data_IF_633634423443
#
_entry.id   IF_633634423443
#
_cell.length_a   1.000
_cell.length_b   1.000
_cell.length_c   1.000
_cell.angle_alpha   90.00
_cell.angle_beta   90.00
_cell.angle_gamma   90.00
#
_symmetry.space_group_name_H-M   'P 1'
#
loop_
_entity.id
_entity.type
_entity.pdbx_description
1 polymer ?
#
# COMPACT_ATOMS: atom_id res chain seq x y z
N UNK A 1 -34.58 49.02 41.86
CA UNK A 1 -33.46 49.19 41.84
C UNK A 1 -32.81 47.70 41.74
N UNK A 2 -32.22 46.96 40.94
CA UNK A 2 -31.70 45.70 41.10
C UNK A 2 -30.73 45.60 40.26
N UNK A 3 -29.37 45.84 40.05
CA UNK A 3 -28.50 45.76 38.75
C UNK A 3 -28.05 44.73 38.55
N UNK A 4 -28.39 44.31 37.51
CA UNK A 4 -27.64 42.95 36.19
C UNK A 4 -26.25 42.94 35.97
N UNK A 5 -25.34 42.55 36.51
CA UNK A 5 -24.17 42.62 35.96
C UNK A 5 -23.60 41.71 35.06
N UNK A 6 -23.67 42.36 33.43
CA UNK A 6 -23.53 41.57 32.40
C UNK A 6 -21.49 41.37 32.37
N UNK A 7 -21.78 39.89 32.57
CA UNK A 7 -19.97 39.61 32.66
C UNK A 7 -19.99 39.89 31.43
N UNK A 8 -18.04 39.75 30.82
CA UNK A 8 -17.46 40.19 29.58
C UNK A 8 -18.11 39.45 28.75
N UNK A 9 -18.18 39.49 27.41
CA UNK A 9 -18.82 38.97 26.23
C UNK A 9 -17.89 37.57 25.79
N UNK A 10 -18.84 36.62 25.76
CA UNK A 10 -17.93 35.75 24.75
C UNK A 10 -17.27 36.72 23.52
N UNK A 11 -16.06 35.76 23.07
CA UNK A 11 -15.13 36.23 22.06
C UNK A 11 -16.00 35.41 20.68
N UNK A 12 -16.41 36.55 19.73
CA UNK A 12 -17.40 36.06 18.73
C UNK A 12 -16.37 35.55 17.85
N UNK A 13 -16.67 34.45 16.76
CA UNK A 13 -15.90 34.37 15.62
C UNK A 13 -15.56 35.33 14.57
N UNK A 14 -14.17 34.56 13.83
CA UNK A 14 -13.47 35.78 13.11
C UNK A 14 -12.74 35.84 12.88
N UNK A 15 -12.01 35.72 13.60
CA UNK A 15 -10.32 35.96 13.04
C UNK A 15 -9.42 34.88 11.80
N UNK A 16 -9.73 35.31 10.58
CA UNK A 16 -8.95 35.47 9.08
C UNK A 16 -7.33 35.91 9.26
N UNK A 17 -6.83 34.19 9.48
CA UNK A 17 -5.81 34.44 9.62
C UNK A 17 -4.94 35.25 8.44
N UNK A 18 -4.80 36.65 8.76
CA UNK A 18 -3.98 37.30 7.45
C UNK A 18 -2.56 37.56 7.07
N UNK A 19 -2.00 37.26 6.05
CA UNK A 19 -1.07 36.97 5.35
C UNK A 19 -0.31 38.16 5.14
N UNK A 20 0.79 38.93 5.49
CA UNK A 20 1.66 39.87 5.13
C UNK A 20 1.80 39.71 4.18
N UNK A 21 1.83 40.89 2.95
CA UNK A 21 2.26 41.29 1.28
C UNK A 21 3.51 40.94 1.83
N UNK A 22 3.87 41.28 2.42
CA UNK A 22 5.39 40.83 2.19
C UNK A 22 6.02 39.59 2.45
N UNK A 23 5.56 39.16 2.78
CA UNK A 23 5.75 37.33 3.29
C UNK A 23 5.37 36.42 1.67
N UNK A 24 4.65 37.30 0.83
CA UNK A 24 4.12 36.96 -0.50
C UNK A 24 5.64 36.77 -1.29
N UNK A 25 5.97 38.88 -1.06
CA UNK A 25 7.53 39.26 -1.41
C UNK A 25 7.98 38.10 -1.41
N UNK A 26 8.93 37.80 -0.61
CA UNK A 26 10.00 37.23 0.15
C UNK A 26 9.93 35.47 -0.19
N UNK A 27 8.89 35.23 -0.41
CA UNK A 27 8.77 33.65 -0.64
C UNK A 27 8.40 33.59 -2.14
N UNK A 28 7.78 34.39 -3.13
CA UNK A 28 8.43 34.48 -4.51
C UNK A 28 9.84 34.89 -5.03
N UNK A 29 10.54 35.63 -4.13
CA UNK A 29 12.16 35.97 -4.70
C UNK A 29 12.46 34.50 -4.11
N UNK A 30 12.59 33.57 -3.34
CA UNK A 30 13.58 32.61 -3.29
C UNK A 30 13.94 31.86 -4.20
N UNK A 31 14.74 30.69 -4.46
CA UNK A 31 15.07 30.08 -5.51
C UNK A 31 14.24 28.71 -5.45
N UNK A 32 14.53 28.16 -4.16
CA UNK A 32 13.92 26.65 -3.87
C UNK A 32 12.48 26.47 -3.12
N UNK A 33 11.86 25.52 -3.57
CA UNK A 33 10.49 24.67 -2.82
C UNK A 33 10.62 24.94 -1.55
N UNK A 34 11.95 24.34 -0.83
CA UNK A 34 12.44 24.15 0.41
C UNK A 34 12.63 25.37 0.81
N UNK A 35 12.95 26.47 0.26
CA UNK A 35 13.16 27.88 0.89
C UNK A 35 12.15 28.40 1.00
N UNK A 36 11.16 28.78 0.15
CA UNK A 36 9.26 28.88 0.12
C UNK A 36 8.54 28.23 1.21
N UNK A 37 8.91 26.38 1.63
CA UNK A 37 7.64 26.00 2.46
C UNK A 37 8.86 26.69 4.04
N UNK A 38 9.92 26.74 4.10
CA UNK A 38 10.66 27.07 5.27
C UNK A 38 9.97 28.74 5.94
N UNK A 39 10.09 29.70 5.03
CA UNK A 39 9.81 30.88 4.85
C UNK A 39 8.23 30.80 5.88
N UNK A 40 7.40 30.06 4.74
CA UNK A 40 5.84 29.82 4.99
C UNK A 40 5.70 29.18 6.38
N UNK A 41 6.74 28.43 6.65
CA UNK A 41 6.34 27.09 7.98
C UNK A 41 7.21 28.58 9.68
N UNK A 42 7.96 29.29 9.43
CA UNK A 42 8.49 30.55 9.83
C UNK A 42 7.07 31.20 10.35
N UNK A 43 6.86 31.67 9.37
CA UNK A 43 5.46 32.94 9.57
C UNK A 43 4.22 32.26 10.36
N UNK A 44 4.06 31.18 9.80
CA UNK A 44 2.86 30.52 10.51
C UNK A 44 2.92 29.86 11.62
N UNK A 45 4.38 30.27 12.35
CA UNK A 45 4.67 29.88 13.58
C UNK A 45 4.95 28.14 13.33
N UNK A 46 5.01 27.32 12.81
CA UNK A 46 4.19 25.54 12.74
C UNK A 46 5.74 24.96 13.81
N UNK A 47 5.73 24.28 14.26
CA UNK A 47 6.70 23.21 14.26
C UNK A 47 7.35 22.42 13.35
N UNK A 48 8.69 22.23 13.78
CA UNK A 48 9.67 21.75 12.85
C UNK A 48 8.78 20.01 12.21
N UNK A 49 7.73 19.98 11.17
CA UNK A 49 7.37 19.18 10.04
C UNK A 49 8.48 17.86 9.99
N UNK A 50 9.98 18.09 9.89
CA UNK A 50 10.72 17.19 9.68
C UNK A 50 11.24 16.21 10.75
N UNK A 51 10.26 16.24 11.86
CA UNK A 51 11.00 15.72 13.64
C UNK A 51 9.38 15.14 14.19
N UNK A 52 9.41 13.91 14.26
CA UNK A 52 8.38 13.15 14.87
C UNK A 52 8.03 13.97 16.04
N UNK A 53 8.79 14.74 17.11
CA UNK A 53 8.45 15.69 18.43
C UNK A 53 7.67 16.58 17.36
N UNK A 54 7.72 17.64 16.31
CA UNK A 54 7.43 18.88 16.14
C UNK A 54 5.78 17.71 15.42
N UNK A 55 5.93 16.65 14.94
CA UNK A 55 5.03 16.26 13.75
C UNK A 55 3.25 16.05 15.53
N UNK A 56 4.05 15.72 16.69
CA UNK A 56 3.36 15.52 17.62
C UNK A 56 2.90 16.57 18.07
N UNK A 57 3.32 17.65 18.08
CA UNK A 57 2.82 19.07 18.51
C UNK A 57 2.21 19.37 17.28
N UNK A 58 2.07 19.35 16.00
CA UNK A 58 0.89 19.58 14.98
C UNK A 58 -0.39 18.91 15.33
N UNK A 59 0.23 17.73 15.95
CA UNK A 59 -1.41 16.47 16.79
C UNK A 59 -1.84 17.58 17.08
N UNK A 60 -1.07 17.58 17.87
CA UNK A 60 -2.15 18.14 19.36
C UNK A 60 -3.06 19.52 19.06
N UNK A 61 -2.63 20.30 17.89
CA UNK A 61 -2.92 21.52 17.56
C UNK A 61 -3.66 21.46 16.24
N UNK A 62 -4.13 20.33 15.51
CA UNK A 62 -4.24 20.29 13.84
C UNK A 62 -4.93 21.37 13.25
N UNK A 63 -6.21 21.53 14.35
CA UNK A 63 -7.73 22.22 13.41
C UNK A 63 -7.20 24.14 13.58
N UNK A 64 -6.21 24.11 14.82
CA UNK A 64 -5.22 25.57 14.59
C UNK A 64 -4.56 25.80 13.42
N UNK A 65 -3.75 24.98 13.27
CA UNK A 65 -2.49 24.34 11.93
C UNK A 65 -3.59 24.51 10.70
N UNK A 66 -4.21 23.18 10.97
CA UNK A 66 -4.82 23.20 9.34
C UNK A 66 -5.22 25.02 8.93
N UNK A 67 -6.27 25.21 9.79
CA UNK A 67 -6.65 26.81 9.57
C UNK A 67 -6.45 27.77 9.12
N UNK A 68 -4.90 28.03 9.96
CA UNK A 68 -3.51 28.78 9.35
C UNK A 68 -3.28 28.32 7.84
N UNK A 69 -3.28 27.13 7.51
CA UNK A 69 -2.65 26.38 6.18
C UNK A 69 -3.67 26.68 5.28
N UNK A 70 -4.60 26.28 5.12
CA UNK A 70 -6.15 26.65 4.54
C UNK A 70 -6.30 28.24 3.92
N UNK A 71 -6.12 29.08 5.55
CA UNK A 71 -6.24 30.41 4.97
C UNK A 71 -5.03 31.11 3.96
N UNK A 72 -4.07 30.24 4.30
CA UNK A 72 -2.50 30.43 3.36
C UNK A 72 -2.41 29.82 1.80
N UNK A 73 -3.36 28.59 1.69
CA UNK A 73 -3.60 28.30 0.24
C UNK A 73 -4.55 29.10 -0.07
N UNK A 74 -5.58 29.54 0.44
CA UNK A 74 -6.37 30.47 -0.25
C UNK A 74 -6.15 31.84 -0.52
N UNK A 75 -5.30 32.52 0.40
CA UNK A 75 -4.83 33.87 -0.09
C UNK A 75 -3.98 33.72 -1.40
N UNK A 76 -2.90 32.69 -0.67
CA UNK A 76 -2.51 32.40 -2.07
C UNK A 76 -3.23 32.31 -3.66
N UNK A 77 -4.09 31.44 -3.20
CA UNK A 77 -4.82 31.30 -4.68
C UNK A 77 -5.47 33.06 -5.44
N UNK A 78 -6.32 33.63 -4.21
CA UNK A 78 -6.24 34.73 -4.15
C UNK A 78 -5.64 35.55 -5.48
N UNK A 79 -4.07 36.07 -4.91
CA UNK A 79 -3.34 36.65 -5.57
C UNK A 79 -3.00 35.85 -6.67
N UNK A 80 -2.99 34.86 -7.01
CA UNK A 80 -2.88 33.91 -7.97
C UNK A 80 -1.10 33.75 -8.00
N UNK A 81 -0.66 33.43 -6.69
CA UNK A 81 0.43 33.17 -5.68
C UNK A 81 0.58 31.96 -6.08
N UNK A 82 1.29 31.15 -7.16
CA UNK A 82 0.83 29.50 -7.08
C UNK A 82 2.15 28.93 -6.46
N UNK A 83 3.28 29.82 -5.87
CA UNK A 83 4.24 29.58 -5.03
C UNK A 83 3.76 29.64 -3.29
N UNK A 84 2.91 30.55 -2.61
CA UNK A 84 2.30 29.71 -1.84
C UNK A 84 1.47 28.40 -1.60
N UNK A 85 0.74 28.52 -2.62
CA UNK A 85 -0.12 27.26 -2.82
C UNK A 85 0.80 25.77 -3.27
N UNK A 86 1.60 26.30 -3.66
CA UNK A 86 2.51 24.97 -3.24
C UNK A 86 3.62 24.61 -2.04
N UNK A 87 4.05 25.45 -1.80
CA UNK A 87 4.53 25.67 0.09
C UNK A 87 3.34 24.71 0.98
N UNK A 88 2.26 25.14 0.75
CA UNK A 88 1.31 24.50 1.45
C UNK A 88 1.11 23.38 1.52
N UNK A 89 1.26 23.00 0.04
CA UNK A 89 0.90 21.49 -0.56
C UNK A 89 1.77 20.40 0.04
N UNK A 90 3.12 21.25 -0.08
CA UNK A 90 4.49 20.80 0.43
C UNK A 90 4.53 20.85 1.66
N UNK A 91 4.06 21.59 2.94
CA UNK A 91 4.34 21.05 4.14
C UNK A 91 2.90 20.11 4.76
N UNK A 92 2.09 20.23 3.87
CA UNK A 92 0.72 18.79 4.07
C UNK A 92 1.58 18.11 3.76
N UNK A 93 2.12 17.80 2.52
CA UNK A 93 2.98 16.29 2.20
C UNK A 93 3.81 15.85 3.66
N UNK A 94 4.67 17.00 4.23
CA UNK A 94 5.62 16.59 4.70
C UNK A 94 4.91 16.07 6.42
N UNK A 95 3.51 16.86 6.75
CA UNK A 95 2.79 16.00 7.88
C UNK A 95 2.38 14.61 7.65
N UNK A 96 2.03 14.49 6.36
CA UNK A 96 1.59 13.30 6.12
C UNK A 96 2.57 11.82 6.25
N UNK A 97 3.76 12.32 6.63
CA UNK A 97 4.69 10.74 7.24
C UNK A 97 3.96 10.48 8.85
N UNK A 98 2.80 10.96 9.57
CA UNK A 98 2.19 10.94 10.32
C UNK A 98 0.88 10.41 10.12
N UNK A 99 0.59 9.13 10.64
CA UNK A 99 -0.54 8.84 9.62
C UNK A 99 -2.18 9.16 10.62
N UNK A 100 -1.64 9.66 11.70
CA UNK A 100 -2.82 10.14 12.30
C UNK A 100 -3.62 11.58 11.39
N UNK A 101 -2.33 12.49 11.65
CA UNK A 101 -2.33 13.78 10.72
C UNK A 101 -2.66 13.55 8.97
N UNK A 102 -2.17 12.55 8.39
CA UNK A 102 -2.55 12.29 6.68
C UNK A 102 -4.20 12.02 7.29
N UNK A 103 -4.57 11.70 7.60
CA UNK A 103 -6.13 10.83 7.60
C UNK A 103 -6.75 11.81 8.39
N UNK A 104 -6.64 12.64 8.94
CA UNK A 104 -6.96 14.02 9.46
C UNK A 104 -7.06 15.22 8.27
N UNK A 105 -5.92 14.86 7.32
CA UNK A 105 -6.13 15.84 6.38
C UNK A 105 -6.49 15.30 5.20
N UNK A 106 -6.71 14.05 4.99
CA UNK A 106 -7.71 13.37 4.16
C UNK A 106 -9.17 14.13 4.23
N UNK A 107 -9.98 13.77 5.55
CA UNK A 107 -10.90 14.11 5.79
C UNK A 107 -11.25 15.56 5.70
N UNK A 108 -10.20 16.56 5.47
CA UNK A 108 -10.50 17.72 5.09
C UNK A 108 -10.25 18.16 3.77
N UNK A 109 -10.40 17.02 3.14
CA UNK A 109 -10.64 17.12 1.51
C UNK A 109 -8.75 17.58 0.83
N UNK A 110 -8.14 17.84 1.27
CA UNK A 110 -6.15 18.01 1.08
C UNK A 110 -6.41 17.56 -0.67
N UNK A 111 -7.29 16.57 -1.09
CA UNK A 111 -6.35 16.46 -2.35
C UNK A 111 -7.05 17.54 -3.29
N UNK A 112 -8.25 17.86 -3.02
CA UNK A 112 -8.83 19.24 -3.48
C UNK A 112 -8.05 20.55 -3.90
N UNK A 113 -7.14 20.48 -2.77
CA UNK A 113 -5.54 21.63 -2.79
C UNK A 113 -4.58 21.26 -3.73
N UNK A 114 -4.32 19.72 -4.12
CA UNK A 114 -3.09 19.04 -4.60
C UNK A 114 -4.04 19.29 -6.03
N UNK A 115 -4.83 19.14 -6.92
CA UNK A 115 -5.33 18.55 -7.78
C UNK A 115 -4.79 19.67 -8.86
N UNK A 116 -5.31 21.16 -8.45
CA UNK A 116 -5.20 22.40 -9.22
C UNK A 116 -3.45 22.54 -9.66
N UNK A 117 -2.53 22.13 -8.66
CA UNK A 117 -1.17 22.15 -8.80
C UNK A 117 -0.65 21.19 -9.71
N UNK A 118 -1.38 20.24 -10.32
CA UNK A 118 -0.74 19.15 -11.45
C UNK A 118 -0.80 20.42 -12.92
N UNK A 119 -2.07 21.06 -13.28
CA UNK A 119 -1.78 21.93 -14.29
C UNK A 119 -1.07 23.07 -14.69
N UNK A 120 -0.32 23.23 -13.56
CA UNK A 120 0.32 24.32 -13.71
C UNK A 120 1.85 24.02 -13.64
N UNK A 121 2.96 24.34 -14.55
CA UNK A 121 3.65 24.06 -14.66
C UNK A 121 5.03 24.69 -13.86
N UNK A 122 4.98 25.52 -13.01
CA UNK A 122 6.15 25.84 -12.05
C UNK A 122 5.43 24.76 -10.47
N UNK A 123 4.64 24.76 -10.67
CA UNK A 123 3.68 23.52 -9.23
C UNK A 123 4.13 21.86 -9.51
N UNK A 124 3.84 21.78 -10.70
CA UNK A 124 3.28 20.39 -11.13
C UNK A 124 4.33 19.18 -10.40
N UNK A 125 5.91 19.54 -10.80
CA UNK A 125 6.68 18.43 -9.81
C UNK A 125 6.46 18.40 -8.33
N UNK A 126 6.18 19.69 -7.52
CA UNK A 126 5.97 19.95 -6.35
C UNK A 126 4.84 18.73 -6.00
N UNK A 127 3.70 18.86 -6.85
CA UNK A 127 2.66 18.28 -6.46
C UNK A 127 2.67 16.67 -6.70
N UNK A 128 3.54 16.56 -8.12
CA UNK A 128 3.61 15.39 -7.98
C UNK A 128 4.39 14.68 -6.35
N UNK A 129 5.33 14.75 -6.69
CA UNK A 129 5.74 14.51 -5.09
C UNK A 129 5.56 14.55 -4.04
N UNK A 130 4.33 15.38 -3.72
CA UNK A 130 3.70 15.49 -2.46
C UNK A 130 2.73 14.42 -2.43
N UNK A 131 2.00 14.20 -3.84
CA UNK A 131 1.63 13.00 -4.13
C UNK A 131 2.36 11.16 -3.56
N UNK A 132 3.41 11.01 -4.29
CA UNK A 132 4.46 10.40 -3.79
C UNK A 132 4.40 10.28 -2.65
N UNK A 133 4.53 11.07 -1.53
CA UNK A 133 4.65 10.72 -0.11
C UNK A 133 3.78 10.50 0.51
N UNK A 134 2.81 11.01 -0.44
CA UNK A 134 1.27 10.76 0.59
C UNK A 134 0.58 9.43 0.43
N UNK A 135 1.23 9.14 -1.18
CA UNK A 135 0.87 7.51 -1.02
C UNK A 135 2.10 6.68 -0.74
N UNK A 136 3.37 6.86 -0.37
CA UNK A 136 3.83 5.75 0.27
C UNK A 136 3.99 5.48 1.96
N UNK A 137 3.16 6.80 2.46
CA UNK A 137 2.85 6.66 3.83
C UNK A 137 0.82 6.37 4.01
N UNK A 138 0.66 6.73 2.87
CA UNK A 138 -1.01 6.43 2.47
C UNK A 138 -1.62 4.92 3.33
N UNK A 139 -3.04 5.09 4.31
CA UNK A 139 -3.85 3.85 4.23
C UNK A 139 -4.12 3.78 3.11
N UNK A 140 -4.93 2.63 2.79
CA UNK A 140 -5.77 1.65 1.69
C UNK A 140 -6.67 2.54 1.40
N UNK A 141 -7.55 3.61 2.22
CA UNK A 141 -8.25 4.09 1.75
C UNK A 141 -8.35 5.62 1.05
N UNK A 142 -6.89 6.57 1.35
CA UNK A 142 -6.56 7.23 0.99
C UNK A 142 -5.78 7.03 -0.46
N UNK A 143 -5.53 5.86 -0.66
CA UNK A 143 -5.04 5.30 -2.26
C UNK A 143 -5.70 5.11 -2.63
N UNK A 144 -6.71 4.74 -2.12
CA UNK A 144 -8.01 4.11 -3.26
C UNK A 144 -9.01 5.61 -3.90
N UNK A 145 -9.23 6.60 -3.02
CA UNK A 145 -9.54 7.27 -3.19
C UNK A 145 -8.59 8.46 -4.44
N UNK A 146 -7.29 8.52 -4.01
CA UNK A 146 -6.46 8.46 -4.97
C UNK A 146 -6.09 7.91 -6.42
N UNK A 147 -6.54 7.17 -6.28
CA UNK A 147 -6.79 6.26 -7.43
C UNK A 147 -8.24 6.47 -8.19
N UNK A 148 -9.05 6.70 -7.87
CA UNK A 148 -10.30 7.48 -7.90
C UNK A 148 -10.53 9.12 -8.62
N UNK A 149 -10.17 9.50 -7.96
CA UNK A 149 -10.11 11.22 -8.07
C UNK A 149 -8.43 11.30 -9.57
N UNK A 150 -7.46 10.58 -9.40
CA UNK A 150 -6.14 11.13 -10.11
C UNK A 150 -5.99 10.42 -11.22
N UNK A 151 -5.54 8.88 -11.27
CA UNK A 151 -5.72 7.97 -12.06
C UNK A 151 -5.74 8.81 -13.59
N UNK A 152 -7.18 9.09 -14.17
CA UNK A 152 -7.18 9.74 -15.36
C UNK A 152 -6.03 11.20 -15.93
N UNK A 153 -5.95 11.96 -14.73
CA UNK A 153 -5.06 12.72 -14.53
C UNK A 153 -3.47 12.79 -14.79
N UNK A 154 -3.21 11.24 -13.56
CA UNK A 154 -1.95 11.38 -14.29
C UNK A 154 -1.42 10.58 -15.35
N UNK A 155 -2.42 9.28 -16.00
CA UNK A 155 -2.38 8.80 -17.01
C UNK A 155 -2.24 10.03 -18.08
N UNK A 156 -2.78 11.11 -18.17
CA UNK A 156 -2.52 12.08 -19.13
C UNK A 156 -1.25 13.09 -19.14
N UNK A 157 -0.90 13.36 -17.75
CA UNK A 157 0.35 13.59 -17.51
C UNK A 157 1.40 12.71 -18.57
N UNK A 158 1.34 11.41 -18.18
CA UNK A 158 2.26 10.61 -18.27
C UNK A 158 2.49 10.78 -20.23
N UNK A 159 1.06 11.01 -20.73
CA UNK A 159 1.14 10.68 -22.14
C UNK A 159 1.10 12.75 -22.75
N UNK A 160 1.02 13.48 -22.21
CA UNK A 160 1.33 15.30 -22.54
C UNK A 160 2.68 15.50 -22.41
N UNK A 161 3.80 14.61 -21.56
CA UNK A 161 4.53 15.41 -20.88
C UNK A 161 5.57 14.16 -20.72
N UNK A 162 5.76 13.06 -22.05
CA UNK A 162 6.51 11.96 -22.46
C UNK A 162 7.84 12.15 -22.35
N UNK A 163 8.70 13.50 -22.56
CA UNK A 163 9.80 14.28 -22.22
C UNK A 163 10.68 14.09 -21.04
N UNK A 164 9.25 14.60 -19.86
CA UNK A 164 9.64 14.95 -18.61
C UNK A 164 9.99 13.60 -17.38
N UNK A 165 10.89 12.92 -17.49
CA UNK A 165 11.07 11.64 -17.24
C UNK A 165 10.81 11.63 -14.98
N UNK A 166 11.17 13.33 -14.91
CA UNK A 166 10.72 13.12 -13.28
C UNK A 166 9.32 13.56 -13.18
N UNK A 167 8.51 14.16 -13.74
CA UNK A 167 7.38 14.09 -14.15
C UNK A 167 7.09 12.82 -14.25
N UNK A 168 6.58 11.84 -15.46
CA UNK A 168 6.52 10.37 -16.01
C UNK A 168 7.32 9.54 -14.14
N UNK A 169 8.03 9.77 -13.70
CA UNK A 169 8.25 9.03 -12.67
C UNK A 169 7.13 8.92 -11.34
N UNK A 170 7.19 10.13 -11.18
CA UNK A 170 6.07 10.81 -9.80
C UNK A 170 4.97 10.37 -10.07
N UNK A 171 4.15 10.24 -11.20
CA UNK A 171 3.22 9.93 -11.73
C UNK A 171 2.78 8.45 -11.82
N UNK A 172 3.74 7.77 -12.20
CA UNK A 172 4.03 6.38 -12.40
C UNK A 172 4.07 5.72 -10.88
N UNK A 173 4.94 5.92 -9.86
CA UNK A 173 4.99 5.87 -8.71
C UNK A 173 3.72 6.21 -7.82
N UNK A 174 3.08 7.02 -7.73
CA UNK A 174 1.74 7.50 -7.23
C UNK A 174 0.69 6.44 -8.06
N UNK A 175 0.42 6.06 -9.08
CA UNK A 175 -0.70 4.76 -9.59
C UNK A 175 -0.21 3.98 -9.43
N UNK A 176 1.08 3.62 -8.83
CA UNK A 176 1.38 1.75 -8.72
C UNK A 176 0.87 2.03 -7.11
N UNK A 177 1.12 2.98 -6.15
CA UNK A 177 0.56 2.39 -5.01
C UNK A 177 -0.65 2.88 -5.04
N UNK A 178 -1.43 3.56 -5.85
CA UNK A 178 -2.87 4.20 -5.59
C UNK A 178 -3.39 2.76 -6.39
N UNK A 179 -3.11 2.15 -7.23
CA UNK A 179 -3.86 1.34 -7.99
C UNK A 179 -3.63 -0.03 -7.68
N UNK A 180 -2.53 -0.32 -6.76
CA UNK A 180 -2.51 -1.88 -6.11
C UNK A 180 -3.24 -1.91 -5.14
N UNK A 181 -3.64 -0.31 -4.03
CA UNK A 181 -4.57 -0.53 -3.07
C UNK A 181 -5.78 -0.95 -3.79
N UNK A 182 -6.01 -1.09 -4.83
CA UNK A 182 -7.52 -1.94 -5.77
C UNK A 182 -7.39 -2.99 -5.89
N UNK A 183 -6.52 -3.10 -6.92
CA UNK A 183 -6.43 -4.64 -7.30
C UNK A 183 -5.32 -5.48 -6.98
N UNK A 184 -4.69 -5.28 -6.01
CA UNK A 184 -3.30 -6.03 -5.54
C UNK A 184 -3.98 -6.66 -4.02
N UNK A 185 -5.15 -6.30 -3.53
CA UNK A 185 -5.88 -6.88 -2.25
C UNK A 185 -6.24 -7.89 -2.09
N UNK A 186 -6.33 -8.62 -0.87
CA UNK A 186 -6.45 -10.23 -0.68
C UNK A 186 -8.15 -10.65 -1.52
N UNK A 187 -9.04 -9.71 -1.10
CA UNK A 187 -11.03 -9.77 -2.17
C UNK A 187 -10.48 -9.15 -3.25
N UNK A 188 -11.33 -9.41 -4.31
CA UNK A 188 -11.31 -8.48 -5.37
C UNK A 188 -12.27 -7.42 -5.12
N UNK A 189 -11.68 -6.72 -6.42
CA UNK A 189 -12.67 -5.28 -6.05
C UNK A 189 -13.72 -4.99 -6.89
N UNK A 190 -14.97 -4.63 -6.47
CA UNK A 190 -15.81 -3.90 -7.45
C UNK A 190 -15.89 -3.79 -8.85
N UNK A 191 -16.45 -4.50 -9.66
CA UNK A 191 -16.14 -3.91 -11.06
C UNK A 191 -16.54 -2.91 -11.43
N UNK A 192 -17.14 -1.72 -10.48
CA UNK A 192 -17.60 -0.38 -10.72
C UNK A 192 -16.33 0.06 -10.66
N UNK A 193 -15.77 0.21 -9.41
CA UNK A 193 -14.51 0.57 -9.16
C UNK A 193 -12.99 0.23 -10.04
N UNK A 194 -12.98 -0.56 -10.61
CA UNK A 194 -12.14 -0.80 -11.82
C UNK A 194 -12.27 -0.14 -12.77
N UNK A 195 -13.27 -0.17 -13.07
CA UNK A 195 -13.83 0.84 -14.24
C UNK A 195 -13.94 2.61 -13.98
N UNK A 196 -13.61 2.48 -12.66
CA UNK A 196 -13.24 4.07 -11.95
C UNK A 196 -12.31 4.68 -12.33
N UNK A 197 -11.71 3.73 -11.66
CA UNK A 197 -9.94 4.33 -11.81
C UNK A 197 -9.30 3.82 -13.39
N UNK A 198 -10.14 2.84 -14.56
CA UNK A 198 -9.61 3.25 -15.84
C UNK A 198 -7.99 2.16 -15.77
N UNK A 199 -8.31 0.94 -15.14
CA UNK A 199 -6.96 0.01 -14.79
C UNK A 199 -6.16 -0.12 -16.21
N UNK A 200 -7.13 -0.16 -17.11
CA UNK A 200 -6.42 -0.13 -18.93
C UNK A 200 -5.67 0.76 -19.32
N UNK A 201 -6.45 1.95 -19.15
CA UNK A 201 -5.54 3.08 -19.35
C UNK A 201 -3.92 3.58 -18.76
N UNK A 202 -4.19 3.14 -17.11
CA UNK A 202 -3.42 2.80 -16.69
C UNK A 202 -2.15 2.29 -17.06
N UNK A 203 -2.39 0.79 -17.24
CA UNK A 203 -1.36 -0.02 -17.28
C UNK A 203 -0.58 -0.04 -18.90
N UNK A 204 -1.62 0.82 -20.34
CA UNK A 204 -1.04 1.05 -21.42
C UNK A 204 0.44 2.34 -20.85
N UNK A 205 -0.21 3.25 -20.20
CA UNK A 205 0.25 4.38 -20.04
C UNK A 205 1.44 3.64 -19.25
N UNK A 206 1.69 3.22 -18.11
CA UNK A 206 3.09 2.62 -17.94
C UNK A 206 3.72 1.91 -18.88
N UNK A 207 2.82 0.86 -19.44
CA UNK A 207 4.00 0.33 -20.89
C UNK A 207 4.33 1.18 -21.44
N UNK A 208 3.74 2.57 -21.92
CA UNK A 208 4.59 2.86 -22.78
C UNK A 208 5.69 4.15 -22.32
N UNK A 209 5.84 4.44 -20.87
CA UNK A 209 6.80 4.84 -20.30
C UNK A 209 7.74 3.76 -19.66
N UNK A 210 7.68 2.38 -19.38
CA UNK A 210 8.54 1.18 -19.60
C UNK A 210 9.50 1.11 -21.15
N UNK A 211 8.61 2.12 -22.38
CA UNK A 211 9.90 1.96 -23.27
C UNK A 211 10.79 3.10 -23.79
N UNK A 212 10.57 3.96 -22.96
CA UNK A 212 11.43 5.08 -22.84
C UNK A 212 13.15 5.05 -22.95
N UNK A 213 14.20 5.24 -23.45
CA UNK A 213 15.39 5.30 -23.33
C UNK A 213 15.89 5.66 -21.48
N UNK A 214 14.48 6.76 -21.26
CA UNK A 214 15.66 7.59 -20.16
C UNK A 214 14.88 7.02 -18.80
N UNK A 215 13.88 5.73 -18.70
CA UNK A 215 13.60 5.24 -17.56
C UNK A 215 14.44 5.35 -16.28
N UNK A 216 14.08 5.58 -15.10
CA UNK A 216 14.80 5.66 -13.98
C UNK A 216 15.00 4.04 -13.69
N UNK A 217 15.33 3.68 -12.03
CA UNK A 217 15.40 2.32 -11.52
C UNK A 217 13.76 2.48 -10.52
N UNK A 218 13.76 3.53 -10.27
CA UNK A 218 12.72 3.88 -9.53
C UNK A 218 11.41 3.35 -10.31
N UNK A 219 11.05 4.42 -11.30
CA UNK A 219 10.28 3.92 -12.40
C UNK A 219 10.27 2.51 -12.92
N UNK A 220 11.46 1.89 -13.37
CA UNK A 220 10.91 0.51 -13.80
C UNK A 220 10.67 -0.12 -12.40
N UNK A 221 10.95 -0.21 -10.99
CA UNK A 221 10.80 -0.77 -9.72
C UNK A 221 9.31 -0.43 -9.85
N UNK A 222 8.55 0.29 -9.57
CA UNK A 222 6.92 0.51 -9.33
C UNK A 222 6.59 0.56 -10.43
N UNK A 223 6.77 0.66 -11.83
CA UNK A 223 6.05 0.23 -13.07
C UNK A 223 5.90 -1.20 -12.68
N UNK A 224 7.10 -2.08 -12.48
CA UNK A 224 7.10 -3.26 -12.41
C UNK A 224 5.86 -3.92 -11.44
N UNK A 225 5.98 -2.97 -10.01
CA UNK A 225 5.19 -3.52 -8.94
C UNK A 225 3.66 -3.62 -9.76
N UNK A 226 3.14 -2.33 -10.30
CA UNK A 226 1.87 -1.89 -10.75
C UNK A 226 1.15 -3.04 -12.05
N UNK A 227 2.09 -3.32 -12.60
CA UNK A 227 1.85 -4.44 -14.19
C UNK A 227 1.86 -5.83 -13.09
N UNK A 228 2.56 -5.87 -12.40
CA UNK A 228 2.14 -7.28 -12.18
C UNK A 228 1.46 -7.80 -11.01
N UNK A 229 0.80 -6.33 -10.33
CA UNK A 229 -0.47 -6.82 -9.42
C UNK A 229 -1.72 -6.80 -10.51
N UNK A 230 -1.83 -6.54 -11.64
CA UNK A 230 -3.22 -6.62 -12.56
C UNK A 230 -3.51 -7.94 -13.05
N UNK A 231 -2.65 -9.11 -13.04
CA UNK A 231 -3.12 -10.33 -13.31
C UNK A 231 -3.82 -10.72 -11.83
N UNK A 232 -3.90 -10.85 -11.00
CA UNK A 232 -4.50 -10.93 -9.67
C UNK A 232 -5.95 -10.68 -9.58
N UNK A 233 -6.47 -9.84 -10.07
CA UNK A 233 -8.05 -9.31 -10.12
C UNK A 233 -8.23 -8.95 -11.47
N UNK A 234 -7.40 -8.80 -12.38
CA UNK A 234 -8.02 -7.92 -13.75
C UNK A 234 -7.09 -9.20 -14.94
N UNK A 235 -7.35 -9.53 -15.00
CA UNK A 235 -6.22 -11.23 -15.61
C UNK A 235 -6.55 -10.82 -17.46
N UNK A 236 -8.24 -10.01 -17.52
CA UNK A 236 -8.91 -10.15 -19.06
C UNK A 236 -7.86 -8.79 -19.39
N UNK A 237 -8.49 -7.68 -18.37
CA UNK A 237 -7.71 -6.47 -18.85
C UNK A 237 -6.13 -6.25 -19.22
N UNK A 238 -5.38 -6.81 -18.23
CA UNK A 238 -3.86 -7.20 -18.77
C UNK A 238 -3.70 -7.77 -20.04
N UNK A 239 -4.32 -8.85 -19.99
CA UNK A 239 -4.28 -9.56 -21.71
C UNK A 239 -4.57 -8.77 -22.50
N UNK A 240 -5.46 -8.02 -22.55
CA UNK A 240 -6.15 -6.75 -23.65
C UNK A 240 -4.66 -5.37 -23.60
N UNK A 241 -4.03 -5.20 -22.65
CA UNK A 241 -3.05 -4.15 -22.84
C UNK A 241 -2.12 -4.62 -24.01
N UNK A 242 -2.11 -3.78 -25.18
CA UNK A 242 -0.39 -4.49 -26.20
C UNK A 242 0.78 -4.88 -25.62
N UNK A 243 0.83 -5.48 -26.03
CA UNK A 243 2.62 -6.19 -25.28
C UNK A 243 2.84 -6.03 -24.25
N UNK A 244 2.11 -5.84 -22.95
CA UNK A 244 2.42 -6.03 -21.87
C UNK A 244 2.55 -7.42 -20.85
N UNK A 245 2.16 -9.08 -21.96
CA UNK A 245 2.81 -10.07 -22.04
C UNK A 245 4.07 -10.67 -22.32
N UNK A 246 4.24 -9.65 -23.40
CA UNK A 246 5.34 -9.71 -23.56
C UNK A 246 6.90 -9.14 -22.90
N UNK A 247 6.71 -8.02 -22.07
CA UNK A 247 7.19 -7.12 -21.19
C UNK A 247 7.30 -7.91 -20.15
N UNK A 248 6.86 -8.89 -19.71
CA UNK A 248 7.00 -9.65 -18.40
C UNK A 248 7.69 -10.57 -18.41
N UNK A 249 7.61 -11.42 -19.96
CA UNK A 249 8.18 -12.27 -20.12
C UNK A 249 9.67 -11.68 -20.71
N UNK A 250 10.00 -10.61 -21.11
CA UNK A 250 11.21 -10.19 -21.28
C UNK A 250 11.62 -9.96 -19.40
N UNK A 251 11.17 -9.40 -18.83
CA UNK A 251 11.94 -9.04 -17.53
C UNK A 251 12.31 -10.94 -16.68
N UNK A 252 11.55 -11.78 -17.02
CA UNK A 252 12.41 -13.04 -16.64
C UNK A 252 13.25 -12.97 -17.84
N UNK A 253 14.19 -12.01 -18.24
CA UNK A 253 15.63 -12.53 -18.65
C UNK A 253 16.93 -11.36 -18.31
N UNK A 254 15.69 -10.96 -17.01
CA UNK A 254 16.75 -9.68 -16.51
C UNK A 254 17.55 -10.25 -15.01
N UNK A 255 18.89 -9.35 -15.23
CA UNK A 255 19.86 -10.37 -14.44
C UNK A 255 19.50 -10.10 -12.96
N UNK A 256 18.74 -9.11 -12.47
CA UNK A 256 18.31 -8.76 -11.43
C UNK A 256 17.17 -10.01 -10.90
N UNK A 257 17.59 -10.96 -9.80
CA UNK A 257 16.60 -11.95 -9.47
C UNK A 257 15.38 -11.47 -8.88
N UNK A 258 15.34 -10.43 -8.72
CA UNK A 258 13.57 -9.68 -7.68
C UNK A 258 12.96 -9.49 -8.83
N UNK A 259 13.41 -8.83 -10.14
CA UNK A 259 12.51 -8.41 -11.08
C UNK A 259 11.72 -10.20 -11.89
N UNK A 260 13.08 -10.69 -11.86
CA UNK A 260 12.83 -12.36 -12.28
C UNK A 260 11.59 -12.46 -11.23
N UNK A 261 11.92 -12.62 -10.45
CA UNK A 261 11.03 -13.88 -9.55
C UNK A 261 9.46 -12.75 -9.68
N UNK A 262 9.41 -11.30 -9.39
CA UNK A 262 8.39 -10.33 -9.59
C UNK A 262 7.30 -10.60 -10.88
N UNK A 263 8.37 -10.79 -11.94
CA UNK A 263 7.37 -11.15 -13.35
C UNK A 263 7.21 -12.79 -13.26
N UNK A 264 7.91 -13.71 -12.70
CA UNK A 264 6.72 -14.91 -12.60
C UNK A 264 5.92 -15.06 -12.31
N UNK A 265 5.79 -14.04 -11.02
CA UNK A 265 4.62 -14.21 -9.69
C UNK A 265 3.45 -13.77 -10.82
N UNK A 266 3.69 -12.67 -11.40
CA UNK A 266 2.88 -11.98 -12.27
C UNK A 266 2.07 -13.62 -13.68
N UNK A 267 3.00 -14.32 -13.90
CA UNK A 267 2.47 -14.93 -14.75
C UNK A 267 1.81 -16.02 -14.47
N UNK A 268 2.29 -16.52 -13.40
CA UNK A 268 1.74 -17.60 -12.10
C UNK A 268 0.41 -17.33 -11.68
N UNK A 269 -0.11 -16.00 -11.14
CA UNK A 269 -1.13 -15.35 -10.87
C UNK A 269 -1.88 -15.26 -11.91
N UNK A 270 -1.85 -15.09 -13.59
CA UNK A 270 -2.28 -15.02 -14.58
C UNK A 270 -3.28 -16.66 -15.09
N UNK A 271 -2.45 -17.50 -14.58
CA UNK A 271 -2.74 -18.92 -15.37
C UNK A 271 -3.82 -19.05 -13.49
N UNK A 272 -3.30 -18.68 -12.51
CA UNK A 272 -4.43 -18.89 -11.18
C UNK A 272 -5.66 -18.67 -11.89
N UNK A 273 -5.68 -17.39 -12.08
CA UNK A 273 -6.86 -16.72 -12.28
C UNK A 273 -8.33 -17.08 -13.15
N UNK A 274 -6.91 -18.36 -13.97
CA UNK A 274 -7.70 -19.15 -14.89
C UNK A 274 -8.10 -20.46 -14.96
N UNK A 275 -7.38 -20.81 -13.73
CA UNK A 275 -7.43 -22.14 -13.50
C UNK A 275 -9.25 -22.52 -13.11
N UNK A 276 -9.44 -24.07 -12.80
CA UNK A 276 -10.66 -24.34 -12.41
C UNK A 276 -10.40 -24.26 -11.04
N UNK A 277 -11.24 -23.99 -10.29
CA UNK A 277 -11.35 -24.14 -8.38
C UNK A 277 -11.00 -25.43 -8.16
N UNK A 278 -9.49 -26.10 -7.43
CA UNK A 278 -9.46 -27.15 -7.04
C UNK A 278 -10.09 -27.70 -6.33
N UNK A 279 -10.41 -28.57 -6.20
CA UNK A 279 -11.58 -29.74 -5.60
C UNK A 279 -10.91 -30.33 -4.78
N UNK A 280 -10.58 -29.29 -3.77
CA UNK A 280 -9.86 -29.48 -2.42
C UNK A 280 -11.10 -30.30 -0.97
N UNK A 281 -12.20 -30.35 -1.46
CA UNK A 281 -13.16 -31.34 -0.89
C UNK A 281 -13.66 -32.66 -1.64
N UNK A 282 -12.89 -33.18 -0.98
CA UNK A 282 -12.84 -34.50 -1.57
C UNK A 282 -13.31 -35.45 -0.14
N UNK A 283 -14.58 -36.20 -0.11
CA UNK A 283 -15.12 -36.62 0.98
C UNK A 283 -13.94 -37.82 1.55
N UNK A 284 -13.41 -37.56 2.38
CA UNK A 284 -12.34 -38.91 2.74
C UNK A 284 -12.97 -40.30 2.62
N UNK A 285 -14.43 -40.56 3.31
CA UNK A 285 -14.78 -41.83 3.25
C UNK A 285 -14.94 -42.24 1.79
N UNK A 286 -15.17 -41.52 0.74
CA UNK A 286 -15.13 -41.75 -0.65
C UNK A 286 -13.84 -42.33 -1.06
N UNK A 287 -12.76 -40.80 -0.59
CA UNK A 287 -11.26 -41.36 -0.64
C UNK A 287 -10.82 -43.06 -0.42
N UNK A 288 -11.13 -43.40 0.96
CA UNK A 288 -10.74 -44.38 1.77
C UNK A 288 -11.97 -45.70 0.88
N UNK A 289 -12.72 -45.41 0.44
CA UNK A 289 -13.64 -46.52 0.06
C UNK A 289 -12.94 -46.58 -1.70
N UNK A 290 -12.43 -45.57 -2.34
CA UNK A 290 -11.99 -46.31 -3.68
C UNK A 290 -10.48 -46.66 -3.35
N UNK A 291 -9.87 -46.35 -2.04
CA UNK A 291 -8.41 -46.76 -2.20
C UNK A 291 -8.65 -48.29 -2.34
N UNK A 292 -9.38 -49.03 -1.29
CA UNK A 292 -9.69 -50.24 -0.66
C UNK A 292 -10.28 -50.87 -1.80
N UNK A 293 -10.90 -50.62 -3.16
CA UNK A 293 -11.46 -50.73 -4.20
C UNK A 293 -10.35 -51.79 -4.91
N UNK A 294 -9.37 -50.35 -4.84
CA UNK A 294 -7.98 -50.18 -5.76
C UNK A 294 -8.77 -50.05 -7.44
N UNK A 295 -7.75 -49.80 -8.08
CA UNK A 295 -7.86 -49.23 -9.09
C UNK A 295 -8.61 -50.00 -10.15
N UNK A 296 -9.31 -49.53 -11.21
CA UNK A 296 -10.51 -50.54 -12.44
C UNK A 296 -9.68 -51.28 -12.82
N UNK A 297 -10.03 -52.80 -13.19
CA UNK A 297 -9.72 -53.66 -13.89
C UNK A 297 -8.49 -53.51 -15.12
N UNK A 298 -8.83 -52.85 -15.59
CA UNK A 298 -8.40 -52.35 -16.76
C UNK A 298 -6.92 -51.40 -16.94
N UNK A 299 -6.54 -50.98 -15.55
CA UNK A 299 -5.48 -49.87 -14.78
C UNK A 299 -4.83 -50.66 -13.99
N UNK A 300 -5.24 -51.97 -13.58
CA UNK A 300 -4.54 -52.80 -12.57
C UNK A 300 -2.86 -53.15 -13.00
N UNK A 301 -3.12 -53.61 -14.28
CA UNK A 301 -1.82 -54.25 -14.67
C UNK A 301 -0.52 -53.01 -14.67
N UNK A 302 -1.39 -51.96 -15.65
CA UNK A 302 -0.62 -50.79 -15.68
C UNK A 302 0.00 -49.88 -13.82
N UNK A 303 -0.92 -50.04 -12.73
CA UNK A 303 -0.51 -49.51 -11.71
C UNK A 303 0.26 -50.65 -10.73
N UNK A 304 0.81 -52.04 -11.54
CA UNK A 304 1.32 -52.61 -10.85
C UNK A 304 2.35 -52.93 -11.46
N UNK A 305 2.53 -52.40 -12.89
CA UNK A 305 4.04 -51.99 -13.54
C UNK A 305 4.73 -50.84 -13.05
N UNK A 306 3.97 -49.87 -12.97
CA UNK A 306 4.49 -48.54 -12.80
C UNK A 306 4.86 -48.70 -10.93
N UNK A 307 4.13 -49.70 -10.01
CA UNK A 307 4.44 -49.36 -8.67
C UNK A 307 3.38 -48.85 -8.00
N UNK A 308 2.15 -49.35 -7.23
CA UNK A 308 1.30 -49.01 -6.73
C UNK A 308 1.59 -48.10 -5.64
N UNK A 309 2.41 -48.18 -4.97
CA UNK A 309 2.93 -47.31 -3.82
C UNK A 309 3.59 -46.23 -4.38
N UNK A 310 3.85 -45.69 -5.31
CA UNK A 310 4.07 -44.66 -6.35
C UNK A 310 3.24 -43.83 -6.87
N UNK A 311 1.91 -44.36 -7.04
CA UNK A 311 0.58 -43.42 -7.15
C UNK A 311 0.40 -42.59 -6.10
N UNK A 312 0.11 -41.37 -7.29
CA UNK A 312 -0.56 -40.20 -6.02
C UNK A 312 -1.58 -40.73 -4.76
N UNK A 313 -2.19 -41.48 -4.90
CA UNK A 313 -3.16 -42.18 -4.49
C UNK A 313 -2.45 -42.66 -2.84
N UNK A 314 -1.63 -43.66 -3.11
CA UNK A 314 -0.76 -44.31 -2.26
C UNK A 314 -0.34 -43.69 -1.16
N UNK A 315 0.54 -42.30 -1.97
CA UNK A 315 1.20 -41.48 -1.52
C UNK A 315 1.07 -40.43 -0.52
N UNK A 316 -0.23 -39.82 -0.86
CA UNK A 316 -1.33 -39.29 -0.11
C UNK A 316 -1.98 -39.67 1.31
N UNK A 317 -2.29 -41.28 0.78
CA UNK A 317 -2.79 -41.44 2.48
C UNK A 317 -1.81 -42.04 3.17
N UNK A 318 -0.45 -42.26 2.17
CA UNK A 318 0.92 -43.02 3.51
C UNK A 318 1.02 -41.62 4.13
N UNK A 319 0.75 -40.36 3.71
CA UNK A 319 1.29 -38.98 4.12
C UNK A 319 0.51 -38.42 5.17
N UNK A 320 -1.02 -38.96 4.95
CA UNK A 320 -2.47 -38.74 6.15
C UNK A 320 -2.17 -39.47 7.02
N UNK A 321 -1.57 -40.88 6.95
CA UNK A 321 -1.41 -41.68 7.81
C UNK A 321 -0.71 -41.21 8.84
N UNK A 322 0.56 -41.21 8.35
CA UNK A 322 1.67 -40.38 8.91
C UNK A 322 1.55 -39.37 9.82
N UNK A 323 0.42 -38.07 9.18
CA UNK A 323 0.59 -36.63 9.76
C UNK A 323 -0.83 -36.96 10.78
N UNK A 324 -1.76 -38.45 11.11
CA UNK A 324 -2.72 -38.48 12.04
C UNK A 324 -1.67 -39.13 13.04
N UNK A 325 -0.90 -40.14 12.82
CA UNK A 325 -0.58 -40.84 14.24
C UNK A 325 0.69 -39.43 14.44
N UNK A 326 1.19 -38.65 14.22
CA UNK A 326 1.98 -37.72 14.61
C UNK A 326 0.70 -36.80 15.32
N UNK A 327 -0.13 -36.54 14.85
CA UNK A 327 -1.05 -35.95 15.28
C UNK A 327 -2.01 -36.22 16.28
N UNK A 328 -1.93 -37.51 16.80
CA UNK A 328 -2.91 -38.34 17.83
C UNK A 328 -2.11 -38.40 18.82
N UNK A 329 -2.39 -37.75 19.99
CA UNK A 329 -1.71 -37.30 21.70
C UNK A 329 -0.92 -38.89 21.86
N UNK A 330 0.68 -38.53 21.45
CA UNK A 330 1.28 -39.29 22.02
C UNK A 330 0.79 -40.18 23.35
N UNK A 331 1.13 -41.06 23.82
CA UNK A 331 0.76 -41.20 25.23
C UNK A 331 2.15 -40.63 25.86
N UNK A 332 1.06 -39.98 26.81
CA UNK A 332 1.98 -38.59 27.65
C UNK A 332 3.66 -39.07 28.25
N UNK A 333 4.40 -37.93 27.19
CA UNK A 333 5.91 -37.81 27.17
C UNK A 333 5.53 -36.69 28.26
N UNK A 334 6.00 -37.18 29.65
CA UNK A 334 6.06 -35.94 30.53
C UNK A 334 7.42 -35.44 29.91
N UNK A 335 7.80 -34.29 29.47
CA UNK A 335 9.09 -33.93 29.23
C UNK A 335 9.06 -33.20 30.62
N UNK A 336 10.38 -33.86 31.43
CA UNK A 336 10.94 -32.88 32.97
C UNK A 336 12.03 -32.29 32.04
N UNK A 337 11.96 -30.92 31.70
CA UNK A 337 12.95 -29.85 31.51
C UNK A 337 13.53 -29.87 32.86
N UNK A 338 14.72 -29.94 33.72
CA UNK A 338 15.53 -29.86 34.73
C UNK A 338 16.30 -28.53 33.95
N UNK A 339 16.15 -26.83 34.60
CA UNK A 339 16.95 -26.39 34.27
C UNK A 339 18.28 -26.35 35.31
N UNK A 340 19.42 -26.06 34.38
CA UNK A 340 20.77 -26.37 35.54
C UNK A 340 20.43 -25.01 36.37
N UNK A 341 20.61 -25.01 37.49
CA UNK A 341 20.76 -24.18 38.73
C UNK A 341 22.20 -23.35 38.47
N UNK A 342 22.35 -22.00 38.46
CA UNK A 342 23.25 -20.93 38.14
C UNK A 342 24.46 -21.76 39.66
N UNK A 343 25.76 -22.08 39.18
CA UNK A 343 26.77 -21.99 40.23
C UNK A 343 26.75 -20.47 41.29
N UNK A 344 26.19 -21.04 42.16
CA UNK A 344 26.53 -20.15 43.29
C UNK A 344 25.09 -19.99 44.79
N UNK A 345 23.88 -20.21 44.37
CA UNK A 345 22.95 -20.06 44.96
C UNK A 345 22.89 -21.35 45.94
N UNK A 346 23.08 -20.89 47.16
CA UNK A 346 22.91 -21.75 48.53
C UNK A 346 21.17 -21.21 48.76
N UNK A 347 20.10 -21.94 48.12
CA UNK A 347 19.06 -22.25 49.02
C UNK A 347 18.64 -23.91 48.59
N UNK A 348 17.87 -24.49 49.50
CA UNK A 348 17.70 -25.77 49.79
C UNK A 348 16.21 -26.19 49.44
N UNK A 349 15.93 -25.66 48.74
CA UNK A 349 14.46 -26.17 48.11
C UNK A 349 14.52 -26.37 46.22
N UNK A 350 14.67 -27.41 46.11
CA UNK A 350 14.78 -27.68 44.26
C UNK A 350 13.04 -27.84 44.37
N UNK A 351 12.08 -27.07 44.19
CA UNK A 351 10.70 -27.13 43.37
C UNK A 351 10.22 -27.59 42.27
N UNK A 352 9.76 -28.78 42.08
CA UNK A 352 9.13 -29.47 40.99
C UNK A 352 8.08 -29.06 40.65
N UNK A 353 7.95 -27.75 39.14
CA UNK A 353 6.73 -27.29 38.81
C UNK A 353 6.64 -28.08 37.61
N UNK A 354 5.44 -28.88 37.78
CA UNK A 354 4.54 -29.81 36.59
C UNK A 354 3.85 -28.82 36.55
N UNK A 355 4.07 -28.76 34.74
CA UNK A 355 2.94 -28.10 33.99
C UNK A 355 1.94 -28.88 33.53
N UNK A 356 0.88 -29.39 33.81
CA UNK A 356 -0.62 -29.98 32.79
C UNK A 356 -0.78 -28.80 32.16
N UNK A 357 -0.37 -29.49 30.50
CA UNK A 357 -1.02 -28.65 29.63
C UNK A 357 -2.18 -29.15 28.92
N UNK A 358 -3.73 -28.94 29.48
CA UNK A 358 -4.68 -29.82 28.94
C UNK A 358 -4.89 -29.25 27.10
N UNK A 359 -4.86 -29.93 26.70
CA UNK A 359 -5.06 -29.90 25.48
C UNK A 359 -6.47 -29.42 25.16
N UNK A 360 -7.01 -28.20 24.66
CA UNK A 360 -8.62 -28.25 24.48
C UNK A 360 -9.21 -29.12 23.67
N UNK A 361 -10.28 -30.26 24.06
CA UNK A 361 -10.96 -30.75 23.26
C UNK A 361 -11.82 -29.47 22.30
N UNK A 362 -11.79 -29.54 21.12
CA UNK A 362 -12.68 -29.01 20.22
C UNK A 362 -13.07 -29.56 19.62
N UNK A 363 -14.99 -29.52 19.40
CA UNK A 363 -16.04 -30.33 19.07
C UNK A 363 -15.82 -30.60 17.62
#
# INVERSE_FOLDING_TARGET
MSGIHKGPGAALAGDSYLIPDALFKDINDGSTWTFAISRLSDALKLPDLSTRHGLKKVHTRFNEIYKKLNAAYNAGRHEGNEKVMGAVVGMVAKMCSDAILRDKLFEKGMLKKVIPLLDLDSTRHLALNALVMITHHGGEQARVEIARQLNKTLVKLVQDFPDDPKAVEFAIVTMDHATEAVIGNEHPPSPVLVKEIDVRSVLVATVAALRKPTVSYTLTSHALNLIVSAPHHCPAIFKAVPGLSRLIIAFLRSKNINIRATAMAALLRLQIAECEPDAMHFDPNRLMAAAAAGPPDHLLDIAIDYGVERSDLQVMLKAMSEYTQARAPSSSTTITVRFPTAPGSRSSHAGVITRQYDVPHTP
#
